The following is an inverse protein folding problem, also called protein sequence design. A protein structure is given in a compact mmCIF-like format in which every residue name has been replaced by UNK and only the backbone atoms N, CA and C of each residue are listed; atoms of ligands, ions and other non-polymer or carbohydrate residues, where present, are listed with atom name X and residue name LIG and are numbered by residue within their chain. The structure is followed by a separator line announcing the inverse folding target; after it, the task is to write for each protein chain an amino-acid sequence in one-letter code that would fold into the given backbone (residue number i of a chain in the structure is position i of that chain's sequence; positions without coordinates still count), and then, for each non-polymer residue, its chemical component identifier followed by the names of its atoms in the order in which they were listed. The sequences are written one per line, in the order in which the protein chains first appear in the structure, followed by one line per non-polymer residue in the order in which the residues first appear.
data_IF_087520621535
#
_entry.id   IF_087520621535
#
_cell.length_a   1.000
_cell.length_b   1.000
_cell.length_c   1.000
_cell.angle_alpha   90.00
_cell.angle_beta   90.00
_cell.angle_gamma   90.00
#
_symmetry.space_group_name_H-M   'P 1'
#
loop_
_entity.id
_entity.type
_entity.pdbx_description
1 polymer ?
#
# COMPACT_ATOMS: atom_id res chain seq x y z
N UNK A 1 -23.14 1.45 -3.89
CA UNK A 1 -22.21 1.47 -4.31
C UNK A 1 -22.46 1.60 -6.17
N UNK A 2 -22.40 2.61 -6.35
CA UNK A 2 -22.48 2.96 -8.18
C UNK A 2 -20.70 2.54 -8.69
N UNK A 3 -20.77 1.36 -9.81
CA UNK A 3 -19.74 1.21 -10.27
C UNK A 3 -20.12 1.74 -11.38
N UNK A 4 -19.31 3.21 -11.95
CA UNK A 4 -18.65 3.43 -12.60
C UNK A 4 -17.68 3.39 -13.54
N UNK A 5 -17.94 3.12 -14.97
CA UNK A 5 -17.01 2.11 -15.75
C UNK A 5 -16.00 1.05 -15.64
N UNK A 6 -16.49 0.16 -14.22
CA UNK A 6 -16.54 -1.05 -13.79
C UNK A 6 -15.43 -0.84 -12.89
N UNK A 7 -15.26 0.36 -12.47
CA UNK A 7 -14.02 0.44 -11.68
C UNK A 7 -14.45 0.51 -10.26
N UNK A 8 -13.61 -0.51 -9.28
CA UNK A 8 -13.95 -0.60 -7.75
C UNK A 8 -13.33 -0.06 -7.01
N UNK A 9 -13.55 0.30 -5.43
CA UNK A 9 -12.99 1.46 -4.78
C UNK A 9 -11.46 1.21 -4.84
N UNK A 10 -10.60 0.00 -4.87
CA UNK A 10 -9.66 -0.76 -4.87
C UNK A 10 -8.87 -0.54 -5.76
N UNK A 11 -9.26 -0.07 -6.84
CA UNK A 11 -8.78 0.27 -8.43
C UNK A 11 -8.42 1.53 -8.61
N UNK A 12 -9.27 2.67 -8.00
CA UNK A 12 -9.29 4.03 -8.25
C UNK A 12 -7.89 4.80 -8.39
N UNK A 13 -7.95 5.46 -9.97
CA UNK A 13 -6.60 6.16 -10.31
C UNK A 13 -7.33 8.21 -10.12
N UNK A 14 -8.45 7.48 -9.66
CA UNK A 14 -9.19 9.21 -10.00
C UNK A 14 -8.71 9.94 -8.66
N UNK A 15 -8.02 11.17 -8.83
CA UNK A 15 -7.69 11.98 -7.72
C UNK A 15 -8.80 12.75 -7.17
N UNK A 16 -10.00 13.24 -7.71
CA UNK A 16 -11.33 13.32 -7.05
C UNK A 16 -11.78 12.70 -5.95
N UNK A 17 -11.40 11.36 -6.18
CA UNK A 17 -12.17 10.13 -5.33
C UNK A 17 -11.07 9.87 -4.05
N UNK A 18 -9.36 10.64 -4.59
CA UNK A 18 -8.62 9.46 -3.83
C UNK A 18 -7.98 10.78 -2.17
N UNK A 19 -7.96 10.06 -1.43
CA UNK A 19 -7.05 10.92 -0.47
C UNK A 19 -5.84 11.04 -0.69
N UNK A 20 -5.42 12.24 -1.33
CA UNK A 20 -3.70 12.80 -1.28
C UNK A 20 -2.52 12.05 -0.20
N UNK A 21 -3.37 12.29 0.88
CA UNK A 21 -2.71 11.60 2.34
C UNK A 21 -2.69 10.71 2.71
N UNK A 22 -3.40 9.68 1.67
CA UNK A 22 -3.33 8.06 2.15
C UNK A 22 -3.52 7.36 1.11
N UNK A 23 -2.90 5.82 0.95
CA UNK A 23 -2.45 5.03 0.28
C UNK A 23 -4.06 5.01 -0.47
N UNK A 24 -4.55 4.05 -1.25
CA UNK A 24 -5.90 3.73 -2.23
C UNK A 24 -5.46 2.05 -1.77
N UNK A 25 -5.45 1.09 -0.60
CA UNK A 25 -4.95 -0.44 -1.63
C UNK A 25 -5.85 -1.06 -2.01
N UNK A 26 -6.12 -2.01 -2.88
CA UNK A 26 -6.16 -3.30 -3.20
C UNK A 26 -5.71 -4.27 -2.00
N UNK A 27 -6.57 -5.46 -1.55
CA UNK A 27 -5.63 -6.44 -0.83
C UNK A 27 -6.55 -8.00 -1.40
N UNK A 28 -5.41 -8.72 -1.64
CA UNK A 28 -6.25 -10.48 -1.46
C UNK A 28 -5.68 -11.45 -0.71
N UNK A 29 -6.47 -12.30 -0.01
CA UNK A 29 -6.41 -12.95 0.84
C UNK A 29 -6.30 -14.19 -0.11
N UNK A 30 -5.55 -15.13 0.41
CA UNK A 30 -5.52 -17.18 0.46
C UNK A 30 -5.67 -17.69 1.63
N UNK A 31 -5.98 -18.31 1.71
CA UNK A 31 -6.12 -19.24 3.41
C UNK A 31 -5.59 -20.49 2.97
N UNK A 32 -4.65 -20.71 3.52
CA UNK A 32 -4.03 -22.25 3.75
C UNK A 32 -5.15 -22.83 4.96
N UNK A 33 -4.49 -23.42 5.81
CA UNK A 33 -5.29 -24.25 7.21
C UNK A 33 -5.25 -23.17 7.91
N UNK A 34 -3.79 -23.03 8.67
CA UNK A 34 -4.09 -21.87 10.11
C UNK A 34 -2.86 -20.39 9.71
N UNK A 35 -2.47 -20.36 8.15
CA UNK A 35 -1.95 -19.58 7.52
C UNK A 35 -2.48 -19.25 6.64
N UNK A 36 -2.14 -17.78 6.13
CA UNK A 36 -2.97 -17.12 5.31
C UNK A 36 -1.80 -16.27 4.75
N UNK A 37 -1.70 -16.00 3.04
CA UNK A 37 -1.16 -15.18 2.10
C UNK A 37 -2.08 -13.92 2.21
N UNK A 38 -0.92 -12.73 1.88
CA UNK A 38 -1.90 -11.82 2.03
C UNK A 38 -1.10 -10.70 0.80
N UNK A 39 -1.58 -10.03 0.05
CA UNK A 39 -0.92 -8.91 -0.65
C UNK A 39 -1.91 -7.82 -0.84
N UNK A 40 -1.21 -6.65 -1.06
CA UNK A 40 -1.85 -5.12 -0.49
C UNK A 40 -1.05 -4.35 -2.45
N UNK A 41 -1.78 -3.56 -2.76
CA UNK A 41 -1.22 -3.11 -3.86
C UNK A 41 -2.15 -1.88 -4.45
N UNK A 42 -1.74 -0.43 -4.40
CA UNK A 42 -2.10 0.79 -4.55
C UNK A 42 -1.89 1.33 -6.08
N UNK A 43 -2.88 1.15 -6.67
CA UNK A 43 -2.59 1.47 -7.96
C UNK A 43 -1.96 2.63 -8.61
N UNK A 44 -2.60 3.69 -7.52
CA UNK A 44 -2.50 4.97 -7.90
C UNK A 44 -0.60 5.01 -7.77
N UNK A 45 0.11 4.45 -6.87
CA UNK A 45 1.59 4.39 -6.26
C UNK A 45 2.38 3.56 -6.88
N UNK A 46 2.03 2.56 -7.28
CA UNK A 46 2.54 1.38 -7.84
C UNK A 46 3.31 0.61 -6.67
N UNK A 47 2.81 0.86 -5.45
CA UNK A 47 3.70 0.46 -4.16
C UNK A 47 2.98 -1.64 -4.21
N UNK A 48 3.32 -2.72 -4.29
CA UNK A 48 2.69 -4.11 -4.27
C UNK A 48 3.98 -4.28 -3.05
N UNK A 49 3.16 -5.11 -2.25
CA UNK A 49 3.42 -5.23 -1.55
C UNK A 49 2.98 -6.77 -0.95
N UNK A 50 4.13 -7.94 -0.47
CA UNK A 50 3.08 -9.16 -0.12
C UNK A 50 3.36 -9.85 1.73
N UNK A 51 2.83 -10.63 1.97
CA UNK A 51 3.36 -11.05 3.34
C UNK A 51 2.32 -12.65 3.27
N UNK A 52 2.75 -13.71 4.40
CA UNK A 52 2.56 -14.88 4.65
C UNK A 52 2.35 -14.91 6.43
N UNK A 53 1.82 -15.13 7.10
CA UNK A 53 1.66 -15.65 8.54
C UNK A 53 0.05 -16.16 8.53
N UNK A 54 -0.04 -16.19 10.50
CA UNK A 54 -1.03 -16.16 11.06
C UNK A 54 -1.94 -15.43 10.53
N UNK A 55 -3.48 -15.94 11.17
CA UNK A 55 -4.58 -15.13 11.48
C UNK A 55 -4.00 -13.78 11.66
N UNK A 56 -3.95 -13.77 12.84
CA UNK A 56 -3.50 -12.91 13.92
C UNK A 56 -2.69 -11.77 13.23
N UNK A 57 -1.81 -12.49 12.36
CA UNK A 57 -0.67 -11.11 11.79
C UNK A 57 -1.30 -10.47 10.88
N UNK A 58 -2.13 -11.46 9.50
CA UNK A 58 -2.89 -11.20 8.79
C UNK A 58 -3.78 -9.55 9.35
N UNK A 59 -4.60 -10.29 10.40
CA UNK A 59 -6.04 -9.50 10.76
C UNK A 59 -4.90 -7.56 11.18
N UNK A 60 -3.51 -8.17 11.49
CA UNK A 60 -3.13 -6.73 12.10
C UNK A 60 -2.52 -5.74 10.58
N UNK A 61 -2.10 -6.28 9.67
CA UNK A 61 -1.83 -6.04 8.31
C UNK A 61 -2.86 -4.96 7.75
N UNK A 62 -4.38 -5.98 7.78
CA UNK A 62 -5.37 -5.45 7.02
C UNK A 62 -6.04 -4.20 7.82
N UNK A 63 -5.71 -4.03 9.02
CA UNK A 63 -5.56 -2.76 10.33
C UNK A 63 -5.09 -1.86 10.00
N UNK A 64 -4.24 -1.99 9.90
CA UNK A 64 -2.98 -0.99 9.63
C UNK A 64 -3.23 -0.49 8.22
N UNK A 65 -3.25 -1.24 7.22
CA UNK A 65 -2.99 -0.84 5.68
C UNK A 65 -4.46 -0.43 5.41
N UNK A 66 -5.72 -0.87 5.94
CA UNK A 66 -6.82 -0.38 5.84
C UNK A 66 -7.44 -0.22 4.29
N UNK A 67 -7.16 -1.25 3.50
CA UNK A 67 -7.91 -1.69 2.29
C UNK A 67 -9.16 -1.46 1.18
N UNK A 68 -9.11 -0.70 1.08
CA UNK A 68 -10.79 -0.13 0.16
C UNK A 68 -11.36 -1.59 -0.44
N UNK A 69 -10.94 -2.75 -0.47
CA UNK A 69 -11.56 -3.67 -0.99
C UNK A 69 -10.76 -4.71 -1.35
N UNK A 70 -11.35 -6.29 -0.42
CA UNK A 70 -10.33 -7.11 -0.98
C UNK A 70 -10.61 -8.49 -1.71
N UNK A 71 -9.65 -8.87 -2.07
CA UNK A 71 -9.94 -10.06 -3.27
C UNK A 71 -9.86 -11.46 -1.95
N UNK A 72 -11.02 -12.74 -2.77
CA UNK A 72 -10.73 -13.48 -1.91
C UNK A 72 -11.22 -14.78 -2.63
N UNK A 73 -11.16 -15.98 -2.81
CA UNK A 73 -11.59 -17.27 -3.64
C UNK A 73 -12.67 -17.30 -2.85
N UNK A 74 -13.88 -17.67 -3.93
CA UNK A 74 -15.20 -18.17 -3.73
C UNK A 74 -15.42 -18.66 -2.64
N UNK A 75 -16.30 -18.91 -2.35
CA UNK A 75 -17.20 -19.57 -0.94
C UNK A 75 -16.15 -19.47 0.92
N UNK A 76 -14.91 -18.34 0.40
CA UNK A 76 -14.27 -18.44 1.89
C UNK A 76 -14.66 -17.12 2.62
N UNK A 77 -15.96 -16.74 1.77
CA UNK A 77 -16.66 -15.23 2.27
C UNK A 77 -17.22 -14.91 3.99
N UNK A 78 -17.73 -16.45 4.26
CA UNK A 78 -17.49 -16.77 5.79
C UNK A 78 -16.72 -16.67 6.48
N UNK A 79 -15.47 -17.49 6.13
CA UNK A 79 -13.99 -17.83 7.14
C UNK A 79 -13.41 -16.58 7.17
N UNK A 80 -13.03 -15.60 6.29
CA UNK A 80 -13.29 -14.46 6.16
C UNK A 80 -13.44 -13.01 7.12
N UNK A 81 -15.38 -13.54 7.16
CA UNK A 81 -16.16 -12.27 8.48
C UNK A 81 -15.86 -13.25 9.64
N UNK A 82 -15.62 -14.15 9.74
CA UNK A 82 -15.41 -14.83 10.75
C UNK A 82 -13.91 -14.30 11.90
N UNK A 83 -12.70 -14.51 10.81
CA UNK A 83 -11.57 -14.19 11.16
C UNK A 83 -10.92 -12.70 11.43
N UNK A 84 -11.42 -11.71 10.30
CA UNK A 84 -11.45 -10.22 10.14
C UNK A 84 -12.43 -9.38 10.55
N UNK A 85 -13.64 -9.99 10.60
CA UNK A 85 -14.97 -9.20 10.61
C UNK A 85 -15.55 -8.32 9.67
N UNK A 86 -16.97 -8.38 9.31
CA UNK A 86 -17.56 -7.91 8.11
C UNK A 86 -17.57 -6.47 7.71
N UNK A 87 -16.73 -5.57 7.85
CA UNK A 87 -16.35 -4.31 7.38
C UNK A 87 -15.48 -4.12 6.32
N UNK A 88 -15.30 -5.57 5.62
CA UNK A 88 -14.20 -5.06 4.52
C UNK A 88 -15.52 -5.06 3.72
N UNK A 89 -15.08 -4.53 2.29
CA UNK A 89 -15.61 -4.03 1.18
C UNK A 89 -15.00 -5.75 -0.05
N UNK A 90 -15.57 -6.81 -0.07
CA UNK A 90 -15.02 -8.08 -0.51
C UNK A 90 -15.59 -8.69 -1.73
N UNK A 91 -14.58 -8.36 -2.46
CA UNK A 91 -15.15 -8.98 -4.17
C UNK A 91 -14.48 -10.52 -4.13
N UNK A 92 -15.34 -11.86 -4.28
CA UNK A 92 -15.08 -12.98 -4.58
C UNK A 92 -14.63 -13.39 -6.01
N UNK A 93 -13.39 -13.81 -6.09
CA UNK A 93 -12.93 -14.67 -7.37
C UNK A 93 -12.55 -15.80 -7.48
N UNK A 94 -12.92 -16.83 -8.46
CA UNK A 94 -13.10 -18.18 -9.04
C UNK A 94 -11.77 -18.81 -8.43
N UNK A 95 -11.99 -20.04 -7.81
CA UNK A 95 -11.12 -20.94 -7.30
C UNK A 95 -9.61 -20.99 -8.00
N UNK A 96 -9.80 -21.21 -9.34
CA UNK A 96 -8.69 -21.43 -10.17
C UNK A 96 -7.66 -20.71 -10.33
N UNK A 97 -8.01 -18.91 -9.79
CA UNK A 97 -7.32 -17.71 -9.47
C UNK A 97 -6.10 -17.62 -8.65
N UNK A 98 -6.22 -18.93 -7.39
CA UNK A 98 -5.73 -18.52 -6.41
C UNK A 98 -5.24 -20.24 -6.15
N UNK A 99 -4.37 -20.60 -7.67
CA UNK A 99 -3.55 -21.12 -7.75
C UNK A 99 -1.99 -21.17 -7.47
N UNK A 100 -1.11 -22.22 -7.12
CA UNK A 100 0.62 -21.69 -7.40
C UNK A 100 0.35 -21.16 -8.71
N UNK A 101 0.20 -22.39 -10.07
CA UNK A 101 0.87 -22.18 -11.39
C UNK A 101 0.46 -20.96 -12.13
N UNK A 102 -1.10 -20.45 -11.75
CA UNK A 102 -1.81 -19.36 -12.63
C UNK A 102 -1.14 -18.23 -11.66
N UNK A 103 -0.60 -17.98 -10.44
CA UNK A 103 -0.08 -16.79 -9.66
C UNK A 103 1.14 -16.61 -9.78
N UNK A 104 2.06 -18.01 -9.81
CA UNK A 104 3.58 -17.80 -10.75
C UNK A 104 3.86 -17.04 -11.77
N UNK A 105 2.86 -17.91 -13.04
CA UNK A 105 2.72 -17.45 -14.26
C UNK A 105 2.32 -16.07 -14.70
N UNK A 106 1.60 -15.21 -13.69
CA UNK A 106 1.22 -13.67 -14.07
C UNK A 106 2.30 -12.99 -13.46
N UNK A 107 2.70 -13.43 -12.27
CA UNK A 107 3.87 -12.50 -11.53
C UNK A 107 5.06 -12.57 -12.54
N UNK A 108 5.71 -13.64 -13.03
CA UNK A 108 6.89 -13.67 -14.11
C UNK A 108 6.20 -12.84 -15.33
N UNK A 109 5.41 -13.35 -15.78
CA UNK A 109 4.97 -12.04 -16.76
C UNK A 109 5.22 -10.91 -16.91
N UNK A 110 3.95 -10.43 -15.69
CA UNK A 110 4.20 -8.97 -15.94
C UNK A 110 5.28 -8.32 -15.63
N UNK A 111 6.55 -8.78 -14.40
CA UNK A 111 7.50 -8.30 -14.41
C UNK A 111 8.52 -8.67 -15.03
N UNK A 112 8.52 -9.39 -16.19
CA UNK A 112 9.32 -10.32 -17.31
C UNK A 112 10.70 -10.70 -16.85
N UNK A 113 10.61 -11.35 -16.24
CA UNK A 113 11.46 -12.04 -14.98
C UNK A 113 11.46 -13.70 -15.50
N UNK A 114 12.30 -14.49 -14.97
CA UNK A 114 12.42 -16.00 -15.23
C UNK A 114 11.93 -16.71 -13.49
N UNK A 115 12.45 -16.28 -12.69
CA UNK A 115 11.92 -16.59 -11.29
C UNK A 115 11.22 -14.93 -10.33
N UNK A 116 11.08 -15.24 -9.04
CA UNK A 116 10.58 -13.83 -7.94
C UNK A 116 11.60 -14.10 -7.07
N UNK A 117 12.95 -15.06 -7.21
CA UNK A 117 14.24 -14.40 -6.37
C UNK A 117 14.88 -13.38 -6.48
N UNK A 118 14.72 -12.51 -7.38
CA UNK A 118 15.15 -10.63 -7.11
C UNK A 118 14.13 -10.30 -5.88
N UNK A 119 12.94 -10.48 -6.00
CA UNK A 119 12.07 -9.49 -5.05
C UNK A 119 12.29 -10.48 -3.49
N UNK A 120 12.94 -11.43 -3.29
CA UNK A 120 12.85 -11.88 -1.92
C UNK A 120 11.70 -12.40 -1.57
N UNK A 121 10.67 -12.84 -2.43
CA UNK A 121 9.33 -13.38 -2.21
C UNK A 121 9.24 -14.64 -2.45
N UNK A 122 10.03 -15.51 -3.07
CA UNK A 122 9.73 -16.62 -3.46
C UNK A 122 9.62 -17.97 -2.28
N UNK A 123 9.17 -17.85 -1.00
CA UNK A 123 9.35 -18.58 0.26
C UNK A 123 8.11 -17.95 0.18
N UNK A 124 7.43 -17.28 0.31
CA UNK A 124 6.21 -16.94 0.38
C UNK A 124 4.60 -17.30 -0.37
N UNK A 125 4.83 -18.53 -0.55
CA UNK A 125 4.12 -19.31 -1.64
C UNK A 125 2.72 -18.87 -1.86
N UNK A 126 1.70 -18.51 -0.10
CA UNK A 126 0.38 -17.86 0.07
C UNK A 126 0.21 -16.69 -0.63
N UNK A 127 1.30 -15.47 -0.56
CA UNK A 127 1.28 -14.83 -1.01
C UNK A 127 1.60 -14.25 -2.03
N UNK A 128 2.38 -15.30 -2.52
CA UNK A 128 2.34 -15.13 -4.13
C UNK A 128 1.37 -15.45 -5.02
N UNK A 129 0.11 -16.62 -4.37
CA UNK A 129 -1.03 -16.70 -4.85
C UNK A 129 -2.02 -15.31 -4.62
N UNK A 130 -2.02 -14.98 -3.51
CA UNK A 130 -2.43 -13.69 -3.12
C UNK A 130 -2.09 -12.93 -4.31
N UNK A 131 -0.35 -12.18 -4.35
CA UNK A 131 -0.53 -11.32 -5.36
C UNK A 131 -0.87 -11.72 -7.09
N UNK A 132 -0.59 -13.21 -7.62
CA UNK A 132 -1.32 -13.31 -8.35
C UNK A 132 -2.57 -12.60 -8.75
N UNK A 133 -3.02 -13.23 -7.72
CA UNK A 133 -5.17 -12.81 -8.01
C UNK A 133 -5.39 -11.29 -8.14
N UNK A 134 -4.71 -10.80 -7.58
CA UNK A 134 -4.40 -9.00 -7.75
C UNK A 134 -3.98 -8.70 -8.99
N UNK A 135 -3.00 -9.48 -9.85
CA UNK A 135 -2.79 -8.79 -11.05
C UNK A 135 -4.20 -9.71 -12.13
N UNK A 136 -4.35 -10.47 -11.71
CA UNK A 136 -5.87 -11.30 -12.66
C UNK A 136 -6.59 -10.03 -12.22
N UNK A 137 -7.38 -9.53 -11.13
CA UNK A 137 -8.13 -8.60 -11.19
C UNK A 137 -7.99 -7.48 -11.57
N UNK A 138 -6.87 -7.12 -11.75
CA UNK A 138 -6.74 -5.71 -13.02
C UNK A 138 -7.35 -5.90 -14.12
N UNK A 139 -6.82 -6.78 -14.78
CA UNK A 139 -7.20 -7.47 -16.10
C UNK A 139 -8.49 -7.62 -16.34
N UNK A 140 -8.94 -7.93 -15.40
CA UNK A 140 -10.96 -8.10 -15.22
C UNK A 140 -11.03 -6.85 -15.29
N UNK A 141 -10.99 -5.88 -14.94
CA UNK A 141 -11.29 -4.27 -14.08
C UNK A 141 -10.62 -3.40 -15.66
N UNK A 142 -10.44 -4.63 -16.90
CA UNK A 142 -9.51 -2.95 -17.83
C UNK A 142 -8.33 -2.01 -17.56
N UNK A 143 -7.29 -2.86 -16.57
CA UNK A 143 -6.22 -2.17 -15.94
C UNK A 143 -5.07 -2.37 -16.74
N UNK A 144 -4.73 -2.51 -18.00
CA UNK A 144 -3.62 -3.00 -18.83
C UNK A 144 -2.68 -2.54 -19.15
N UNK A 145 -2.55 -0.92 -18.65
CA UNK A 145 -1.10 -0.73 -18.71
C UNK A 145 -1.02 -0.18 -17.02
N UNK A 146 0.19 -1.17 -16.09
CA UNK A 146 0.07 -1.22 -15.16
C UNK A 146 2.00 -1.75 -15.07
N UNK A 147 2.50 -0.92 -16.06
CA UNK A 147 4.30 -1.16 -16.16
C UNK A 147 4.82 -0.41 -15.27
N UNK A 148 4.28 0.66 -14.32
CA UNK A 148 4.52 1.26 -13.22
C UNK A 148 4.71 0.37 -12.32
N UNK A 149 4.12 -0.56 -12.02
CA UNK A 149 4.35 -1.30 -10.99
C UNK A 149 5.20 -2.76 -11.03
N UNK A 150 6.28 -2.15 -10.54
CA UNK A 150 8.17 -2.57 -11.32
C UNK A 150 8.40 -3.77 -10.01
N UNK A 151 8.05 -3.63 -9.26
CA UNK A 151 8.54 -4.80 -8.08
C UNK A 151 7.35 -5.23 -7.01
N UNK A 152 7.64 -6.13 -6.47
CA UNK A 152 6.86 -6.76 -5.33
C UNK A 152 7.91 -7.13 -4.11
N UNK A 153 7.13 -5.97 -3.15
CA UNK A 153 8.30 -6.18 -2.25
C UNK A 153 7.53 -6.99 -0.80
N UNK A 154 8.46 -7.93 -0.25
CA UNK A 154 7.85 -8.22 1.16
C UNK A 154 7.41 -7.20 2.77
N UNK A 155 6.78 -7.78 3.06
CA UNK A 155 6.41 -7.27 4.49
C UNK A 155 7.55 -7.87 5.62
N UNK A 156 8.05 -7.47 6.14
CA UNK A 156 8.82 -8.13 7.04
C UNK A 156 8.55 -7.97 8.21
N UNK A 157 7.86 -8.95 9.20
CA UNK A 157 7.03 -9.19 10.59
C UNK A 157 7.96 -8.90 11.47
N UNK A 158 9.33 -9.33 11.44
CA UNK A 158 9.87 -8.68 12.71
C UNK A 158 10.98 -7.67 12.85
N UNK A 159 11.07 -6.66 12.09
CA UNK A 159 11.53 -5.43 11.68
C UNK A 159 10.43 -4.18 12.56
N UNK A 160 9.27 -4.43 12.74
CA UNK A 160 8.40 -3.56 13.44
C UNK A 160 7.85 -4.15 14.62
N UNK A 161 7.25 -2.88 15.37
CA UNK A 161 6.44 -3.37 16.35
C UNK A 161 5.18 -3.12 16.04
N UNK A 162 4.94 -4.63 16.58
CA UNK A 162 3.26 -5.27 16.37
C UNK A 162 1.97 -4.25 17.38
N UNK A 163 1.55 -3.44 16.42
CA UNK A 163 0.78 -2.95 16.66
C UNK A 163 -0.35 -3.42 16.45
N UNK A 164 -1.70 -3.65 17.55
CA UNK A 164 -3.32 -4.74 17.10
C UNK A 164 -4.17 -2.87 16.65
N UNK A 165 -5.36 -3.65 16.23
CA UNK A 165 -6.17 -2.68 15.69
C UNK A 165 -6.72 -1.55 17.11
N UNK A 166 -6.72 -2.62 18.62
CA UNK A 166 -7.08 -1.71 19.55
C UNK A 166 -6.22 -0.90 20.12
N UNK A 167 -4.98 -1.04 20.18
CA UNK A 167 -3.96 -0.46 20.45
C UNK A 167 -4.08 1.32 19.18
N UNK A 168 -3.55 0.60 18.20
CA UNK A 168 -3.81 2.26 17.12
C UNK A 168 -5.23 3.25 17.44
N UNK A 169 -6.35 2.03 17.92
CA UNK A 169 -7.82 3.17 18.05
C UNK A 169 -7.56 3.44 19.52
N UNK A 170 -7.00 2.96 20.70
CA UNK A 170 -6.99 3.53 21.81
C UNK A 170 -6.11 4.97 22.29
N UNK A 171 -5.23 4.53 20.92
CA UNK A 171 -3.89 5.58 21.32
C UNK A 171 -4.66 6.76 20.32
N UNK A 172 -5.06 6.52 19.31
CA UNK A 172 -5.93 7.73 18.99
C UNK A 172 -4.37 8.15 17.87
N UNK A 173 -3.88 7.02 16.81
CA UNK A 173 -2.63 7.10 16.66
C UNK A 173 -3.20 7.87 15.13
N UNK A 174 -3.88 7.65 13.85
CA UNK A 174 -4.03 7.86 13.02
C UNK A 174 -5.76 8.09 12.91
N UNK A 175 -6.39 8.40 13.70
CA UNK A 175 -7.74 8.39 13.44
C UNK A 175 -8.21 8.72 15.15
N UNK A 176 -9.55 9.22 15.22
CA UNK A 176 -10.18 9.71 16.77
C UNK A 176 -11.13 8.60 16.67
N UNK A 177 -11.80 8.13 18.56
CA UNK A 177 -12.83 7.68 18.69
C UNK A 177 -13.93 8.76 18.76
N UNK A 178 -13.93 10.04 18.70
CA UNK A 178 -14.77 11.00 18.34
C UNK A 178 -15.04 11.70 17.37
N UNK A 179 -15.42 12.63 16.44
CA UNK A 179 -15.24 13.21 15.42
C UNK A 179 -15.19 14.21 15.54
N UNK A 180 -15.15 14.95 16.60
CA UNK A 180 -14.78 16.49 17.01
C UNK A 180 -12.90 15.79 17.28
N UNK A 181 -12.14 14.74 17.45
CA UNK A 181 -11.46 14.51 18.02
C UNK A 181 -9.91 14.97 17.06
N UNK A 182 -8.45 14.98 17.45
CA UNK A 182 -7.80 15.27 17.28
C UNK A 182 -6.72 13.65 16.97
N UNK A 183 -6.14 13.14 16.42
CA UNK A 183 -5.47 12.22 16.43
C UNK A 183 -3.84 12.50 16.49
N UNK A 184 -3.26 11.72 16.72
CA UNK A 184 -1.63 11.80 16.77
C UNK A 184 -1.10 12.18 15.53
N UNK A 185 -1.65 11.21 14.42
CA UNK A 185 -1.05 12.28 12.89
C UNK A 185 -1.40 13.29 12.68
N UNK A 186 -2.33 13.92 13.17
CA UNK A 186 -3.41 15.01 12.83
C UNK A 186 -2.08 16.12 13.67
N UNK A 187 -1.62 16.00 14.43
CA UNK A 187 -0.99 17.13 15.08
C UNK A 187 0.22 17.34 14.79
N UNK A 188 1.01 16.02 14.43
CA UNK A 188 2.72 15.69 14.38
C UNK A 188 2.53 16.07 12.10
N UNK A 189 1.47 16.02 11.38
CA UNK A 189 1.72 15.97 10.01
C UNK A 189 2.41 17.47 9.46
N UNK A 190 3.55 17.62 9.30
CA UNK A 190 3.54 18.89 9.07
C UNK A 190 4.74 18.89 8.11
N UNK A 191 3.88 17.33 7.09
CA UNK A 191 5.10 16.82 5.93
C UNK A 191 4.54 17.78 4.54
N UNK A 192 5.65 18.23 3.76
CA UNK A 192 5.27 19.26 2.55
C UNK A 192 4.65 18.60 1.96
N UNK A 193 4.99 16.78 1.28
CA UNK A 193 4.80 16.25 0.15
C UNK A 193 3.56 15.32 0.65
N UNK A 194 2.18 15.09 -0.15
CA UNK A 194 1.40 13.94 -0.35
C UNK A 194 2.12 12.34 0.32
N UNK A 195 3.60 12.29 -0.71
CA UNK A 195 4.25 11.40 -0.40
C UNK A 195 5.17 11.14 1.21
N UNK A 196 5.29 12.46 1.45
CA UNK A 196 5.76 12.12 3.27
C UNK A 196 4.58 11.98 4.05
N UNK A 197 3.40 12.44 3.84
CA UNK A 197 2.36 12.14 4.28
C UNK A 197 1.91 10.83 4.13
N UNK A 198 2.03 9.76 3.44
CA UNK A 198 1.51 8.70 3.39
C UNK A 198 2.96 7.90 4.04
N UNK A 199 4.35 7.99 3.86
CA UNK A 199 5.50 7.58 4.92
C UNK A 199 5.00 7.88 6.48
N UNK A 200 4.72 9.12 6.39
CA UNK A 200 5.01 9.14 7.98
C UNK A 200 3.36 8.64 8.73
N UNK A 201 2.83 8.56 8.09
CA UNK A 201 1.40 7.54 8.47
C UNK A 201 1.49 6.01 8.85
N UNK A 202 2.37 5.67 7.94
CA UNK A 202 3.27 4.21 7.82
C UNK A 202 4.35 4.55 8.87
N UNK A 203 5.01 5.18 9.11
CA UNK A 203 6.07 4.56 10.27
C UNK A 203 5.44 5.08 11.49
N UNK A 204 3.99 5.33 11.81
CA UNK A 204 3.44 5.68 13.09
C UNK A 204 2.74 4.11 13.11
N UNK A 205 2.15 3.50 12.18
CA UNK A 205 1.71 2.64 12.21
C UNK A 205 2.29 0.65 12.14
N UNK A 206 3.47 1.51 11.90
CA UNK A 206 5.02 0.59 11.38
C UNK A 206 6.15 0.53 12.12
N UNK A 207 5.70 1.17 13.48
CA UNK A 207 7.52 1.67 14.50
C UNK A 207 8.25 0.31 14.26
N UNK A 208 9.79 0.98 14.24
CA UNK A 208 10.07 0.58 13.89
C UNK A 208 10.91 -0.08 15.54
N UNK A 209 12.02 -1.42 15.63
CA UNK A 209 12.03 -1.90 16.54
C UNK A 209 13.41 -1.87 16.94
N UNK A 210 14.28 -2.17 16.04
CA UNK A 210 15.47 -2.21 16.23
C UNK A 210 16.59 -0.90 16.43
N UNK A 211 17.27 -0.82 17.53
CA UNK A 211 18.08 0.18 17.73
C UNK A 211 18.55 1.10 16.63
N UNK A 212 19.77 0.32 15.78
CA UNK A 212 20.31 0.84 14.53
C UNK A 212 19.96 1.61 13.64
N UNK A 213 18.61 1.09 12.86
CA UNK A 213 17.65 1.96 11.71
C UNK A 213 16.77 3.26 12.57
N UNK A 214 16.67 3.24 14.18
CA UNK A 214 15.76 3.90 14.51
C UNK A 214 17.04 5.61 14.82
N UNK A 215 18.24 5.04 15.29
CA UNK A 215 19.20 5.83 15.12
C UNK A 215 19.20 6.50 13.81
N UNK A 216 19.46 5.79 13.26
CA UNK A 216 19.65 6.70 11.67
C UNK A 216 18.43 7.47 11.37
N UNK A 217 17.55 7.24 11.99
CA UNK A 217 16.27 8.11 11.18
C UNK A 217 16.92 9.47 12.12
N UNK A 218 16.93 9.61 13.76
CA UNK A 218 17.01 10.59 14.44
C UNK A 218 18.62 11.00 13.95
N UNK A 219 19.82 10.36 13.47
CA UNK A 219 20.65 11.18 12.95
C UNK A 219 20.38 12.35 12.17
N UNK A 220 19.33 11.76 11.03
CA UNK A 220 18.75 12.69 10.30
C UNK A 220 17.81 13.76 10.38
N UNK A 221 17.63 13.80 11.57
CA UNK A 221 16.87 14.54 11.99
C UNK A 221 17.48 15.76 13.12
N UNK A 222 18.59 15.18 13.87
CA UNK A 222 19.21 15.98 14.24
C UNK A 222 20.34 16.92 13.65
N UNK A 223 20.58 16.20 12.29
CA UNK A 223 21.75 17.24 11.07
C UNK A 223 20.32 18.32 10.93
N UNK A 224 19.33 17.98 10.50
CA UNK A 224 18.48 19.15 9.74
C UNK A 224 18.53 20.25 11.15
N UNK A 225 18.07 19.89 12.53
CA UNK A 225 18.14 20.77 13.71
C UNK A 225 19.35 21.40 13.57
N UNK A 226 20.46 21.08 13.46
CA UNK A 226 21.54 21.65 13.14
C UNK A 226 21.85 22.51 12.31
N UNK A 227 21.62 22.36 10.85
CA UNK A 227 21.79 22.95 9.64
C UNK A 227 20.31 23.50 9.25
N UNK A 228 19.58 24.69 9.98
CA UNK A 228 18.35 25.42 9.10
C UNK A 228 18.21 25.59 8.35
N UNK A 229 19.37 26.41 7.61
CA UNK A 229 19.75 27.15 6.23
C UNK A 229 19.18 25.67 5.37
N UNK A 230 20.36 24.45 5.52
CA UNK A 230 20.11 23.10 4.55
C UNK A 230 18.37 23.06 4.97
N UNK A 231 18.11 22.98 5.92
CA UNK A 231 16.73 22.38 5.94
C UNK A 231 15.45 23.24 5.06
N UNK A 232 15.80 24.52 5.28
CA UNK A 232 14.83 25.46 4.67
C UNK A 232 14.84 25.76 2.70
N UNK A 233 16.32 25.11 2.48
CA UNK A 233 16.60 25.18 1.15
C UNK A 233 15.89 23.98 0.96
N UNK A 234 16.07 22.65 1.39
CA UNK A 234 14.76 21.73 1.41
C UNK A 234 13.85 21.33 1.25
N UNK A 235 13.28 22.34 2.34
CA UNK A 235 11.64 22.51 2.86
C UNK A 235 10.93 23.16 0.96
N UNK A 236 11.82 24.27 0.70
CA UNK A 236 11.73 25.35 -0.78
C UNK A 236 12.06 24.31 -2.01
N UNK A 237 12.56 23.28 -2.03
CA UNK A 237 12.56 22.19 -3.14
C UNK A 237 11.40 21.55 -3.18
N UNK A 238 11.05 20.86 -1.79
CA UNK A 238 9.71 20.01 -1.61
C UNK A 238 8.69 20.58 -1.89
N UNK A 239 8.82 21.57 -1.58
CA UNK A 239 7.48 22.25 -2.43
C UNK A 239 7.13 22.35 -3.85
N UNK A 240 7.92 22.32 -4.48
CA UNK A 240 7.73 22.40 -6.06
C UNK A 240 7.63 20.59 -6.13
N UNK A 241 8.02 19.85 -5.31
CA UNK A 241 7.73 18.07 -6.33
C UNK A 241 6.72 17.69 -6.25
N UNK A 242 5.38 17.53 -5.66
CA UNK A 242 4.24 17.44 -4.94
C UNK A 242 4.11 15.78 -5.17
N UNK A 243 3.03 15.06 -5.80
CA UNK A 243 3.06 13.59 -5.72
C UNK A 243 3.48 12.80 -7.24
N UNK A 244 4.82 12.85 -6.81
CA UNK A 244 5.56 12.20 -8.48
C UNK A 244 5.09 10.71 -8.43
N UNK A 245 4.47 10.14 -7.43
CA UNK A 245 4.45 8.57 -7.78
C UNK A 245 3.30 8.50 -8.20
N UNK A 246 2.34 9.08 -8.11
CA UNK A 246 0.83 9.20 -8.57
C UNK A 246 1.15 9.76 -9.88
N UNK A 247 1.45 11.00 -10.15
CA UNK A 247 1.74 11.96 -11.41
C UNK A 247 2.58 10.54 -12.30
N UNK A 248 3.76 9.71 -12.09
CA UNK A 248 4.28 8.50 -12.66
C UNK A 248 3.25 7.88 -12.91
N UNK A 249 2.50 7.45 -12.44
CA UNK A 249 1.17 6.29 -12.31
C UNK A 249 0.59 6.28 -13.57
N UNK A 250 0.21 7.80 -13.33
CA UNK A 250 -0.84 8.03 -14.58
C UNK A 250 -0.48 8.18 -15.84
N UNK A 251 1.46 8.68 -15.89
CA UNK A 251 1.58 8.76 -17.05
C UNK A 251 2.06 7.37 -17.77
N UNK A 252 2.50 6.21 -17.21
CA UNK A 252 2.47 5.02 -17.39
C UNK A 252 1.28 4.74 -17.58
N UNK A 253 -0.16 4.80 -17.42
CA UNK A 253 -1.35 4.55 -17.97
C UNK A 253 -2.33 5.45 -18.68
N UNK A 254 -1.51 6.10 -19.10
CA UNK A 254 -1.61 7.38 -20.69
C UNK A 254 -2.91 8.32 -20.34
N UNK A 255 -3.19 8.79 -18.82
CA UNK A 255 -4.20 9.19 -18.02
C UNK A 255 -3.30 10.79 -17.90
N UNK A 256 -2.35 10.77 -18.13
CA UNK A 256 -1.45 12.46 -17.60
C UNK A 256 -2.19 13.46 -18.19
N UNK A 257 -2.60 14.46 -17.57
CA UNK A 257 -2.79 16.06 -18.36
C UNK A 257 -1.39 16.63 -18.33
N UNK A 258 -1.31 17.64 -19.51
CA UNK A 258 -0.82 18.45 -19.86
C UNK A 258 -0.11 19.68 -18.89
N UNK A 259 -1.11 19.72 -18.00
CA UNK A 259 -0.60 20.58 -16.83
C UNK A 259 0.10 18.99 -15.49
N UNK A 260 0.08 18.26 -15.49
CA UNK A 260 0.70 16.98 -14.70
C UNK A 260 1.84 17.14 -15.41
N UNK A 261 2.08 16.75 -16.73
CA UNK A 261 3.10 16.73 -17.26
C UNK A 261 4.29 17.90 -17.03
N UNK A 262 3.47 19.45 -17.19
CA UNK A 262 4.21 20.52 -16.60
C UNK A 262 5.04 20.37 -15.31
N UNK A 263 4.03 20.02 -14.44
CA UNK A 263 4.21 19.80 -12.78
C UNK A 263 5.35 18.61 -12.43
N UNK A 264 5.47 17.79 -13.12
CA UNK A 264 6.57 16.46 -13.26
C UNK A 264 7.65 17.32 -14.05
N UNK A 265 7.61 18.21 -14.84
CA UNK A 265 9.19 18.26 -15.32
C UNK A 265 9.77 19.25 -14.52
N UNK A 266 8.91 20.09 -13.64
CA UNK A 266 9.40 21.46 -12.04
C UNK A 266 9.86 20.35 -11.51
N UNK A 267 8.88 19.56 -10.58
CA UNK A 267 9.56 18.42 -9.84
C UNK A 267 10.45 17.78 -10.23
N UNK A 268 11.29 17.60 -11.18
CA UNK A 268 12.78 16.94 -11.82
C UNK A 268 13.36 17.79 -11.81
N UNK A 269 13.52 18.96 -11.81
CA UNK A 269 14.55 20.09 -11.81
C UNK A 269 15.00 20.64 -10.82
N UNK A 270 14.13 20.18 -9.27
CA UNK A 270 14.12 20.93 -8.14
C UNK A 270 15.04 19.91 -7.19
#
# INVERSE_FOLDING_TARGET
YIIIDGKTPGVSINDNILNHKENNFLASIHFAKEVCGISFLDISTGEFMTAEGSIDYIDKLLNNFSPKEVLIERGNKKRFEEAFGPRFFIFELDDWIFTTSAAEDRLLKHFETKNLKGFGVQHLKLGIIASGAILYYLDQTQHTHISHITALSRIEEDRYVRLDKFTVRSLELVGTMNDEGTSLLDVIDKTISPMGSRMLRRWILFPLKDVKPIQERQEVVDYFFREPETKELLDTQLEQIGDLERIISKVAVGRVSPREVVQLKVALRA
#
